data_IF_618482081785
#
_entry.id   IF_618482081785
#
_cell.length_a   1.000
_cell.length_b   1.000
_cell.length_c   1.000
_cell.angle_alpha   90.00
_cell.angle_beta   90.00
_cell.angle_gamma   90.00
#
_symmetry.space_group_name_H-M   'P 1'
#
loop_
_entity.id
_entity.type
_entity.pdbx_description
1 polymer ?
#
# COMPACT_ATOMS: atom_id res chain seq x y z
N UNK A 1 -2.90 52.75 -13.37
CA UNK A 1 -4.52 53.81 -12.97
C UNK A 1 -5.34 51.89 -13.75
N UNK A 2 -5.46 51.58 -14.51
CA UNK A 2 -6.11 50.65 -15.61
C UNK A 2 -6.25 49.17 -14.94
N UNK A 3 -5.50 48.93 -13.70
CA UNK A 3 -5.48 47.72 -13.10
C UNK A 3 -6.83 47.72 -11.79
N UNK A 4 -6.47 48.72 -11.32
CA UNK A 4 -7.51 49.15 -10.19
C UNK A 4 -8.89 49.08 -10.88
N UNK A 5 -9.11 49.89 -11.85
CA UNK A 5 -10.56 50.14 -12.68
C UNK A 5 -10.53 48.25 -13.26
N UNK A 6 -10.04 47.77 -13.97
CA UNK A 6 -10.34 46.34 -13.64
C UNK A 6 -10.91 45.37 -12.81
N UNK A 7 -10.08 45.55 -11.56
CA UNK A 7 -10.28 45.23 -10.97
C UNK A 7 -11.48 45.56 -9.92
N UNK A 8 -12.16 46.46 -9.80
CA UNK A 8 -13.23 47.34 -8.97
C UNK A 8 -13.99 46.29 -10.33
N UNK A 9 -14.52 46.72 -11.70
CA UNK A 9 -15.20 46.24 -12.53
C UNK A 9 -15.68 44.57 -12.06
N UNK A 10 -14.47 43.78 -11.86
CA UNK A 10 -14.98 41.93 -11.73
C UNK A 10 -15.25 42.36 -10.34
N UNK A 11 -14.99 43.09 -9.44
CA UNK A 11 -15.64 43.28 -7.61
C UNK A 11 -17.28 43.55 -7.96
N UNK A 12 -17.75 44.27 -8.85
CA UNK A 12 -19.16 45.19 -8.89
C UNK A 12 -19.62 43.86 -9.50
N UNK A 13 -19.39 43.10 -10.71
CA UNK A 13 -19.52 41.82 -11.29
C UNK A 13 -19.97 40.87 -10.34
N UNK A 14 -18.96 40.29 -9.54
CA UNK A 14 -19.09 39.55 -8.86
C UNK A 14 -19.92 39.83 -7.65
N UNK A 15 -20.13 41.08 -6.83
CA UNK A 15 -21.22 41.35 -6.29
C UNK A 15 -22.29 41.46 -6.60
N UNK A 16 -23.03 41.88 -7.76
CA UNK A 16 -24.00 42.02 -8.25
C UNK A 16 -24.62 40.47 -8.80
N UNK A 17 -23.84 39.66 -9.21
CA UNK A 17 -23.67 38.46 -9.52
C UNK A 17 -24.16 37.64 -7.79
N UNK A 18 -23.74 37.90 -6.94
CA UNK A 18 -24.15 37.28 -5.31
C UNK A 18 -25.44 37.58 -4.76
N UNK A 19 -25.23 39.21 -5.62
CA UNK A 19 -27.19 39.41 -4.94
C UNK A 19 -27.93 38.89 -5.53
N UNK A 20 -28.10 38.55 -6.87
CA UNK A 20 -29.02 38.26 -7.79
C UNK A 20 -28.99 36.33 -7.26
N UNK A 21 -28.03 35.97 -6.73
CA UNK A 21 -28.05 34.77 -6.69
C UNK A 21 -28.78 34.50 -5.34
N UNK A 22 -28.70 35.33 -4.41
CA UNK A 22 -29.66 35.75 -2.75
C UNK A 22 -30.85 35.94 -3.17
N UNK A 23 -31.35 36.99 -4.20
CA UNK A 23 -32.63 36.81 -4.69
C UNK A 23 -33.22 35.54 -5.39
N UNK A 24 -32.79 35.05 -6.16
CA UNK A 24 -32.85 34.00 -7.04
C UNK A 24 -33.67 32.52 -6.05
N UNK A 25 -32.76 33.05 -4.55
CA UNK A 25 -33.16 31.88 -3.27
C UNK A 25 -34.45 32.13 -2.56
N UNK A 26 -34.45 33.38 -2.53
CA UNK A 26 -35.56 34.17 -1.51
C UNK A 26 -36.86 34.00 -2.73
N UNK A 27 -36.62 33.83 -3.88
CA UNK A 27 -37.68 33.73 -5.10
C UNK A 27 -38.10 32.28 -5.13
N UNK A 28 -37.32 31.26 -4.77
CA UNK A 28 -37.37 30.10 -4.47
C UNK A 28 -38.47 29.57 -3.12
N UNK A 29 -37.86 30.15 -2.00
CA UNK A 29 -38.25 29.54 -0.97
C UNK A 29 -39.49 30.53 -0.84
N UNK A 30 -39.82 31.12 -1.54
CA UNK A 30 -40.95 31.98 -1.30
C UNK A 30 -42.75 30.95 -2.31
N UNK A 31 -42.30 30.92 -3.46
CA UNK A 31 -42.72 30.82 -4.56
C UNK A 31 -42.05 29.57 -5.52
N UNK A 32 -40.82 28.30 -5.48
CA UNK A 32 -40.30 27.42 -5.43
C UNK A 32 -41.71 26.14 -5.46
N UNK A 33 -41.55 25.11 -5.92
CA UNK A 33 -42.03 23.75 -6.07
C UNK A 33 -41.38 23.08 -4.58
N UNK A 34 -42.04 22.30 -3.95
CA UNK A 34 -41.56 21.72 -2.92
C UNK A 34 -40.49 20.82 -3.02
N UNK A 35 -40.26 20.37 -4.29
CA UNK A 35 -38.97 19.48 -4.88
C UNK A 35 -37.65 20.76 -4.75
N UNK A 36 -38.32 21.95 -5.37
CA UNK A 36 -37.13 23.04 -5.17
C UNK A 36 -36.30 23.71 -3.71
N UNK A 37 -37.59 23.60 -3.31
CA UNK A 37 -37.80 24.17 -1.54
C UNK A 37 -36.85 23.07 -0.78
N UNK A 38 -37.36 21.75 -0.91
CA UNK A 38 -36.61 20.56 -0.06
C UNK A 38 -34.74 21.14 -1.16
N UNK A 39 -34.38 21.35 -2.30
CA UNK A 39 -32.94 21.09 -2.75
C UNK A 39 -32.69 22.58 -2.22
N UNK A 40 -32.66 23.66 -2.15
CA UNK A 40 -32.34 24.86 -1.07
C UNK A 40 -32.13 24.60 0.58
N UNK A 41 -32.93 23.99 1.10
CA UNK A 41 -32.87 23.68 2.56
C UNK A 41 -31.98 22.58 2.57
N UNK A 42 -31.63 21.49 1.72
CA UNK A 42 -30.52 20.67 1.98
C UNK A 42 -28.91 21.10 1.35
N UNK A 43 -29.34 22.00 0.18
CA UNK A 43 -27.93 22.95 0.34
C UNK A 43 -27.55 23.74 1.44
N UNK A 44 -28.07 24.39 1.93
CA UNK A 44 -28.16 25.45 3.34
C UNK A 44 -28.19 24.52 4.89
N UNK A 45 -28.15 23.64 4.83
CA UNK A 45 -27.86 22.50 5.90
C UNK A 45 -26.32 22.07 5.68
N UNK A 46 -26.49 21.44 4.46
CA UNK A 46 -25.08 20.96 4.34
C UNK A 46 -23.52 21.93 3.73
N UNK A 47 -24.10 23.52 3.64
CA UNK A 47 -23.05 24.70 3.69
C UNK A 47 -22.79 24.58 5.85
N UNK A 48 -24.01 25.11 6.32
CA UNK A 48 -23.68 24.91 8.13
C UNK A 48 -23.29 24.10 8.36
N UNK A 49 -23.20 23.44 7.97
CA UNK A 49 -22.48 21.61 8.46
C UNK A 49 -21.35 21.65 8.30
N UNK A 50 -20.61 22.21 6.98
CA UNK A 50 -19.39 22.25 6.99
C UNK A 50 -18.70 23.64 7.56
N UNK A 51 -19.45 24.75 7.81
CA UNK A 51 -19.07 25.73 8.26
C UNK A 51 -18.68 25.23 10.00
N UNK A 52 -19.72 24.83 10.26
CA UNK A 52 -19.36 24.40 11.59
C UNK A 52 -18.46 23.01 12.28
N UNK A 53 -18.58 22.37 11.07
CA UNK A 53 -16.89 21.13 11.07
C UNK A 53 -15.68 22.01 10.83
N UNK A 54 -15.52 22.76 10.19
CA UNK A 54 -14.59 23.67 10.20
C UNK A 54 -13.88 24.25 11.46
N UNK A 55 -15.29 24.99 11.89
CA UNK A 55 -14.63 25.96 12.93
C UNK A 55 -14.42 24.98 14.32
N UNK A 56 -15.09 23.54 14.22
CA UNK A 56 -14.48 22.53 15.05
C UNK A 56 -13.54 22.58 14.99
N UNK A 57 -13.47 21.75 13.78
CA UNK A 57 -11.43 21.60 13.56
C UNK A 57 -10.41 22.25 13.70
N UNK A 58 -10.64 23.98 13.57
CA UNK A 58 -9.98 24.74 13.43
C UNK A 58 -10.34 25.32 15.33
N UNK A 59 -10.82 25.03 15.63
CA UNK A 59 -11.13 25.44 17.51
C UNK A 59 -10.00 23.95 18.33
N UNK A 60 -10.55 22.78 18.01
CA UNK A 60 -9.27 21.44 18.16
C UNK A 60 -8.04 21.46 17.79
N UNK A 61 -7.71 22.25 16.78
CA UNK A 61 -6.23 22.59 16.02
C UNK A 61 -5.59 23.31 17.10
N UNK A 62 -6.37 24.39 17.56
CA UNK A 62 -5.98 25.54 18.55
C UNK A 62 -5.42 24.95 20.20
N UNK A 63 -6.68 24.22 20.22
CA UNK A 63 -6.54 23.66 21.80
C UNK A 63 -5.21 22.81 21.63
N UNK A 64 -5.29 21.51 20.67
CA UNK A 64 -4.10 20.58 20.68
C UNK A 64 -2.40 21.77 20.71
N UNK A 65 -2.30 22.69 19.83
CA UNK A 65 -1.50 23.27 19.54
C UNK A 65 -1.27 24.28 20.52
N UNK A 66 -2.20 24.46 21.28
CA UNK A 66 -1.84 25.27 22.52
C UNK A 66 -0.99 24.62 24.10
N UNK A 67 -1.99 23.06 23.76
CA UNK A 67 -1.65 22.39 24.80
C UNK A 67 -0.47 21.71 24.90
N UNK A 68 -0.11 21.09 23.36
CA UNK A 68 1.11 20.58 23.36
C UNK A 68 2.40 21.43 22.54
N UNK A 69 1.72 22.46 22.38
CA UNK A 69 2.90 23.49 21.48
C UNK A 69 3.78 23.11 20.38
N UNK A 70 3.81 23.76 19.15
CA UNK A 70 4.00 23.68 17.70
C UNK A 70 5.30 22.79 17.65
N UNK A 71 6.39 22.77 17.87
CA UNK A 71 7.61 22.33 18.44
C UNK A 71 7.88 21.15 19.05
N UNK A 72 6.43 20.79 19.71
CA UNK A 72 6.66 18.75 20.32
C UNK A 72 5.75 18.52 19.13
N UNK A 73 4.91 19.13 18.38
CA UNK A 73 3.89 18.97 17.50
C UNK A 73 4.55 18.70 16.08
N UNK A 74 5.86 19.21 15.94
CA UNK A 74 6.72 19.23 14.76
C UNK A 74 7.71 18.11 14.79
N UNK A 75 8.08 17.44 16.19
CA UNK A 75 8.75 16.50 16.66
C UNK A 75 7.91 15.14 16.54
N UNK A 76 6.80 15.08 17.02
CA UNK A 76 5.66 14.25 16.71
C UNK A 76 5.81 13.82 15.54
N UNK A 77 5.25 15.25 14.65
CA UNK A 77 5.08 14.68 13.30
C UNK A 77 6.09 14.12 12.09
N UNK A 78 7.59 14.46 12.66
CA UNK A 78 8.77 14.00 12.78
C UNK A 78 9.17 12.26 12.86
N UNK A 79 8.57 12.40 13.99
CA UNK A 79 8.20 11.05 14.81
C UNK A 79 7.64 9.88 14.45
N UNK A 80 6.40 10.30 13.96
CA UNK A 80 5.16 10.03 13.40
C UNK A 80 5.38 9.50 11.85
N UNK A 81 6.13 10.02 11.35
CA UNK A 81 6.43 10.31 9.84
C UNK A 81 7.67 8.52 9.84
N UNK A 82 8.73 8.44 11.70
CA UNK A 82 9.16 7.47 11.31
C UNK A 82 8.67 5.83 11.70
N UNK A 83 7.62 6.27 12.69
CA UNK A 83 6.47 5.27 13.08
C UNK A 83 5.81 4.71 12.02
N UNK A 84 5.41 5.50 11.25
CA UNK A 84 4.74 5.03 10.23
C UNK A 84 5.31 3.98 9.24
N UNK A 85 6.54 4.61 9.11
CA UNK A 85 7.81 3.70 8.40
C UNK A 85 7.68 2.62 9.04
N UNK A 86 7.75 2.47 10.08
CA UNK A 86 7.89 1.27 11.20
C UNK A 86 6.68 0.41 11.12
N UNK A 87 5.30 1.28 10.80
CA UNK A 87 4.07 0.38 11.00
C UNK A 87 3.97 -0.62 9.76
N UNK A 88 4.41 -0.23 8.16
CA UNK A 88 4.19 -0.84 7.60
C UNK A 88 5.97 -2.15 6.94
N UNK A 89 6.77 -2.28 8.38
CA UNK A 89 7.63 -2.37 7.28
C UNK A 89 7.86 -3.96 8.49
N UNK A 90 7.87 -4.95 8.36
CA UNK A 90 8.28 -6.31 8.49
C UNK A 90 8.58 -6.02 10.45
N UNK A 91 9.11 -6.95 11.65
CA UNK A 91 9.61 -6.55 12.06
C UNK A 91 11.22 -6.82 11.88
N UNK A 92 12.18 -5.81 12.37
CA UNK A 92 13.43 -6.19 11.48
C UNK A 92 14.40 -6.12 13.05
N UNK A 93 15.58 -6.68 12.97
CA UNK A 93 16.56 -6.36 14.24
C UNK A 93 17.67 -5.62 13.61
N UNK A 94 17.87 -4.57 14.45
CA UNK A 94 18.52 -3.68 13.74
C UNK A 94 20.24 -4.38 14.16
N UNK A 95 20.17 -5.37 14.99
CA UNK A 95 21.88 -5.62 15.58
C UNK A 95 21.75 -6.79 14.94
N UNK A 96 21.44 -7.17 14.16
CA UNK A 96 21.54 -9.13 13.67
C UNK A 96 22.86 -9.24 13.19
N UNK A 97 23.71 -9.73 13.70
CA UNK A 97 25.01 -10.97 13.46
C UNK A 97 24.94 -10.66 11.94
N UNK A 98 23.78 -11.67 11.65
CA UNK A 98 23.58 -12.84 10.08
C UNK A 98 22.55 -11.94 9.78
N UNK A 99 22.67 -12.29 8.46
CA UNK A 99 21.28 -11.43 7.09
C UNK A 99 20.11 -12.04 7.77
N UNK A 100 19.84 -13.54 8.09
CA UNK A 100 18.76 -14.36 8.88
C UNK A 100 18.21 -13.33 9.67
N UNK A 101 18.95 -13.41 10.43
CA UNK A 101 18.15 -12.60 11.52
C UNK A 101 17.82 -11.20 11.83
N UNK A 102 18.25 -10.56 10.80
CA UNK A 102 16.84 -9.27 10.62
C UNK A 102 15.86 -9.06 10.36
N UNK A 103 15.35 -10.26 9.91
CA UNK A 103 13.85 -10.41 9.31
C UNK A 103 13.87 -12.10 9.45
N UNK A 104 13.49 -12.21 10.59
CA UNK A 104 13.19 -13.73 11.35
C UNK A 104 11.70 -14.42 10.34
N UNK A 105 12.35 -15.45 10.08
CA UNK A 105 11.33 -16.24 9.47
C UNK A 105 9.58 -16.34 10.36
N UNK A 106 10.09 -16.62 12.07
CA UNK A 106 9.10 -16.78 13.00
C UNK A 106 8.09 -15.90 12.93
N UNK A 107 8.33 -14.34 12.80
CA UNK A 107 7.81 -13.26 12.49
C UNK A 107 7.21 -13.01 11.43
N UNK A 108 7.47 -13.79 10.46
CA UNK A 108 7.22 -13.18 8.88
C UNK A 108 5.51 -14.68 8.93
N UNK A 109 6.00 -15.44 9.34
CA UNK A 109 5.07 -16.72 9.68
C UNK A 109 5.29 -17.46 10.64
N UNK A 110 4.08 -17.71 11.77
CA UNK A 110 4.20 -18.13 12.93
C UNK A 110 4.25 -19.43 12.67
N UNK A 111 4.85 -20.13 13.68
CA UNK A 111 4.93 -21.57 13.56
C UNK A 111 3.80 -22.17 13.22
N UNK A 112 2.56 -21.97 14.18
CA UNK A 112 1.14 -22.17 13.58
C UNK A 112 0.94 -22.38 12.03
N UNK A 113 0.47 -21.24 11.70
CA UNK A 113 0.75 -20.93 10.44
C UNK A 113 1.65 -21.91 9.58
N UNK A 114 3.09 -21.51 9.92
CA UNK A 114 3.83 -22.71 9.18
C UNK A 114 3.70 -23.93 8.62
N UNK A 115 2.85 -24.82 9.93
CA UNK A 115 2.79 -26.17 10.44
C UNK A 115 0.93 -26.02 9.35
N UNK A 116 0.35 -25.02 8.96
CA UNK A 116 -1.17 -25.39 8.13
C UNK A 116 -0.66 -25.04 7.00
N UNK A 117 0.82 -24.83 6.31
CA UNK A 117 0.88 -24.57 4.86
C UNK A 117 1.71 -25.85 4.77
N UNK A 118 1.75 -26.68 5.54
CA UNK A 118 1.49 -28.17 4.70
C UNK A 118 0.82 -29.29 3.77
N UNK A 119 -0.13 -29.05 4.11
CA UNK A 119 -1.36 -29.19 2.43
C UNK A 119 -1.55 -28.73 1.30
N UNK A 120 -1.63 -27.19 1.73
CA UNK A 120 -1.31 -26.68 0.14
C UNK A 120 -0.17 -26.25 -0.34
N UNK A 121 1.19 -26.28 0.17
CA UNK A 121 1.98 -26.68 -0.27
C UNK A 121 2.47 -27.79 -1.62
N UNK A 122 1.83 -29.16 -0.92
CA UNK A 122 2.08 -30.51 -1.74
C UNK A 122 2.31 -29.96 -3.13
N UNK A 123 1.62 -29.52 -3.83
CA UNK A 123 1.46 -29.83 -5.74
C UNK A 123 2.84 -28.89 -5.76
N UNK A 124 3.50 -27.86 -4.70
CA UNK A 124 4.69 -27.27 -5.23
C UNK A 124 5.29 -28.29 -4.88
N UNK A 125 5.93 -29.36 -4.16
CA UNK A 125 7.02 -29.69 -3.47
C UNK A 125 6.82 -31.33 -4.77
N UNK A 126 5.24 -32.13 -4.92
CA UNK A 126 5.39 -32.68 -6.31
C UNK A 126 5.27 -32.72 -7.55
N UNK A 127 6.39 -31.77 -7.78
CA UNK A 127 6.05 -31.00 -8.83
C UNK A 127 6.75 -31.88 -10.37
N UNK A 128 5.65 -31.68 -11.08
CA UNK A 128 5.73 -32.57 -12.34
C UNK A 128 6.00 -31.57 -13.44
N UNK A 129 7.19 -31.78 -14.38
CA UNK A 129 7.25 -30.91 -15.81
C UNK A 129 5.97 -30.56 -16.41
N UNK A 130 5.13 -31.39 -16.43
CA UNK A 130 3.90 -30.75 -17.08
C UNK A 130 3.08 -29.85 -15.87
N UNK A 131 3.13 -30.13 -14.51
CA UNK A 131 2.20 -29.22 -14.18
C UNK A 131 2.63 -27.84 -13.87
N UNK A 132 4.17 -27.77 -13.89
CA UNK A 132 4.97 -26.39 -14.46
C UNK A 132 4.43 -25.83 -15.55
N UNK A 133 4.36 -26.83 -16.52
CA UNK A 133 3.66 -25.74 -17.77
C UNK A 133 2.89 -25.25 -17.68
N UNK A 134 1.58 -25.95 -16.98
CA UNK A 134 -0.07 -25.46 -17.16
C UNK A 134 0.07 -24.57 -15.39
N UNK A 135 0.92 -24.39 -14.80
CA UNK A 135 1.17 -23.06 -14.28
C UNK A 135 1.43 -21.98 -15.00
N UNK A 136 2.82 -22.26 -15.86
CA UNK A 136 2.99 -20.99 -16.62
C UNK A 136 1.94 -20.54 -17.54
N UNK A 137 1.36 -21.99 -18.53
CA UNK A 137 0.24 -21.26 -19.02
C UNK A 137 -0.73 -20.58 -18.57
N UNK A 138 -1.41 -21.16 -17.49
CA UNK A 138 -2.30 -20.27 -17.10
C UNK A 138 -2.01 -19.20 -16.45
N UNK A 139 -0.78 -18.70 -16.14
CA UNK A 139 -0.35 -17.43 -16.10
C UNK A 139 -1.30 -16.83 -14.18
N UNK A 140 -1.04 -18.13 -13.44
CA UNK A 140 -1.90 -18.15 -12.31
C UNK A 140 -0.65 -17.96 -10.92
N UNK A 141 0.62 -18.09 -11.03
CA UNK A 141 1.78 -17.79 -10.21
C UNK A 141 2.33 -16.62 -10.32
N UNK A 142 3.45 -16.24 -9.92
CA UNK A 142 3.72 -14.86 -10.22
C UNK A 142 5.60 -15.34 -10.64
N UNK A 143 6.15 -14.42 -11.24
CA UNK A 143 7.25 -14.91 -12.22
C UNK A 143 8.28 -15.24 -11.23
N UNK A 144 8.82 -14.74 -10.26
CA UNK A 144 9.47 -15.09 -9.37
C UNK A 144 9.31 -16.56 -8.85
N UNK A 145 8.25 -16.75 -8.48
CA UNK A 145 7.76 -18.44 -8.07
C UNK A 145 7.49 -19.06 -8.57
N UNK A 146 7.31 -19.06 -10.35
CA UNK A 146 7.62 -19.62 -11.27
C UNK A 146 9.24 -20.25 -11.47
N UNK A 147 10.20 -19.52 -11.61
CA UNK A 147 11.70 -19.05 -11.62
C UNK A 147 12.21 -19.92 -10.85
N UNK A 148 11.90 -19.87 -9.19
CA UNK A 148 12.12 -20.76 -7.90
C UNK A 148 11.50 -22.37 -7.76
N UNK A 149 10.58 -22.01 -8.23
CA UNK A 149 10.04 -23.43 -8.16
C UNK A 149 10.69 -24.18 -9.73
N UNK A 150 11.48 -23.60 -10.58
CA UNK A 150 12.34 -24.56 -11.35
C UNK A 150 13.60 -24.75 -11.00
N UNK A 151 14.23 -24.04 -10.34
CA UNK A 151 15.47 -24.28 -9.30
C UNK A 151 14.80 -25.19 -8.31
N UNK A 152 14.07 -25.81 -7.73
CA UNK A 152 13.69 -26.05 -6.78
C UNK A 152 13.98 -28.08 -6.57
N UNK A 153 15.19 -28.24 -6.46
CA UNK A 153 16.06 -29.36 -6.18
C UNK A 153 16.76 -29.72 -4.93
N UNK A 154 16.16 -30.40 -4.08
CA UNK A 154 17.00 -30.47 -3.21
C UNK A 154 16.71 -31.05 -1.67
N UNK A 155 17.17 -31.28 -0.41
CA UNK A 155 16.61 -31.98 0.77
C UNK A 155 15.66 -30.91 1.77
N UNK A 156 15.52 -29.08 1.23
CA UNK A 156 14.93 -28.24 1.51
C UNK A 156 13.83 -28.00 1.07
N UNK A 157 13.49 -29.12 0.20
CA UNK A 157 12.66 -28.36 -0.78
C UNK A 157 10.83 -28.53 0.51
N UNK A 158 10.69 -29.17 1.06
CA UNK A 158 9.40 -28.75 1.58
C UNK A 158 9.49 -27.55 2.46
N UNK A 159 10.65 -27.14 3.27
CA UNK A 159 10.73 -25.54 3.56
C UNK A 159 10.39 -24.49 2.78
N UNK A 160 10.94 -24.75 1.13
CA UNK A 160 10.93 -24.03 0.37
C UNK A 160 9.73 -24.10 0.07
N UNK A 161 9.11 -24.95 -0.50
CA UNK A 161 7.68 -25.24 -1.42
C UNK A 161 6.57 -24.01 -0.15
N UNK A 162 6.69 -24.35 0.84
CA UNK A 162 5.92 -23.77 2.14
C UNK A 162 5.93 -22.17 1.90
N UNK A 163 7.05 -21.47 2.20
CA UNK A 163 7.90 -20.36 1.75
C UNK A 163 7.35 -19.74 0.16
N UNK A 164 7.26 -20.64 -0.48
CA UNK A 164 6.82 -20.29 -2.15
C UNK A 164 5.45 -19.86 -2.05
N UNK A 165 4.61 -20.88 -1.61
CA UNK A 165 3.36 -20.83 -1.33
C UNK A 165 2.73 -19.19 -0.35
N UNK A 166 3.23 -19.13 0.75
CA UNK A 166 3.12 -18.13 1.44
C UNK A 166 2.98 -17.05 0.61
N UNK A 167 4.10 -16.66 0.07
CA UNK A 167 4.58 -16.00 -1.05
C UNK A 167 3.80 -15.73 -2.05
N UNK A 168 3.36 -16.50 -3.15
CA UNK A 168 2.49 -16.50 -4.19
C UNK A 168 0.61 -16.61 -3.44
N UNK A 169 0.56 -16.60 -2.27
CA UNK A 169 -0.56 -15.72 -1.70
C UNK A 169 -0.93 -14.81 -1.49
N UNK A 170 0.25 -14.27 -1.00
CA UNK A 170 0.37 -12.43 -0.72
C UNK A 170 0.46 -11.83 -1.76
N UNK A 171 1.35 -12.44 -3.36
CA UNK A 171 1.14 -11.22 -4.44
C UNK A 171 -0.31 -11.61 -4.74
N UNK A 172 -1.04 -12.20 -4.82
CA UNK A 172 -2.32 -12.73 -5.34
C UNK A 172 -3.15 -11.74 -4.11
N UNK A 173 -3.11 -11.70 -2.97
CA UNK A 173 -3.91 -10.50 -1.66
C UNK A 173 -3.30 -9.29 -2.60
N UNK A 174 -2.50 -8.44 -2.99
CA UNK A 174 -1.84 -7.36 -2.99
C UNK A 174 -2.59 -6.86 -4.68
N UNK A 175 -2.96 -7.98 -5.60
CA UNK A 175 -3.67 -7.83 -6.55
C UNK A 175 -4.98 -7.55 -6.16
N UNK A 176 -5.50 -7.56 -5.03
CA UNK A 176 -6.94 -7.61 -4.83
C UNK A 176 -7.06 -6.43 -4.43
N UNK A 177 -8.45 -5.79 -5.27
CA UNK A 177 -8.88 -4.34 -4.23
C UNK A 177 -9.75 -4.75 -3.38
N UNK A 178 -10.70 -5.32 -3.73
CA UNK A 178 -11.97 -6.23 -2.83
C UNK A 178 -11.25 -6.82 -2.37
N UNK A 179 -11.57 -7.45 -0.56
CA UNK A 179 -11.19 -8.99 -0.45
C UNK A 179 -12.28 -9.52 0.38
N UNK A 180 -13.00 -10.50 -0.47
CA UNK A 180 -13.79 -11.12 0.50
C UNK A 180 -13.13 -12.60 0.74
N UNK A 181 -13.60 -13.27 1.81
CA UNK A 181 -13.33 -13.97 2.85
C UNK A 181 -13.28 -15.18 1.56
N UNK A 182 -14.98 -15.38 0.84
CA UNK A 182 -14.93 -16.38 -0.16
C UNK A 182 -14.28 -16.20 -1.25
N UNK A 183 -13.46 -15.04 -1.35
CA UNK A 183 -12.80 -15.37 -2.47
C UNK A 183 -10.92 -15.95 -1.89
N UNK A 184 -10.47 -15.60 -0.87
CA UNK A 184 -9.44 -16.09 -0.11
C UNK A 184 -9.78 -17.97 0.31
N UNK A 185 -11.10 -18.26 0.61
CA UNK A 185 -11.41 -19.58 0.99
C UNK A 185 -11.31 -20.16 -0.16
N UNK A 186 -10.59 -20.11 -1.17
CA UNK A 186 -10.32 -21.23 -2.48
C UNK A 186 -10.00 -22.51 -1.74
N UNK A 187 -10.82 -23.38 -2.34
CA UNK A 187 -10.16 -25.24 -1.85
C UNK A 187 -8.85 -25.30 -1.40
N UNK A 188 -8.28 -25.42 -0.52
CA UNK A 188 -6.85 -25.90 0.13
C UNK A 188 -6.80 -24.72 0.75
N UNK A 189 -7.01 -23.57 1.02
CA UNK A 189 -6.41 -22.59 1.32
C UNK A 189 -6.89 -22.06 3.11
N UNK A 190 -5.84 -22.39 3.98
CA UNK A 190 -5.39 -22.60 5.92
C UNK A 190 -6.56 -20.94 5.89
N UNK A 191 -7.67 -21.73 7.19
CA UNK A 191 -8.56 -20.45 7.69
C UNK A 191 -7.67 -19.83 8.46
N UNK A 192 -6.57 -19.84 9.38
CA UNK A 192 -5.51 -19.47 10.03
C UNK A 192 -5.17 -18.44 9.54
N UNK A 193 -4.21 -19.04 7.80
CA UNK A 193 -3.95 -17.85 6.96
C UNK A 193 -4.60 -16.53 6.70
N UNK A 194 -6.07 -17.29 6.47
CA UNK A 194 -6.92 -16.16 6.01
C UNK A 194 -7.52 -14.98 6.56
N UNK A 195 -7.17 -15.66 8.30
CA UNK A 195 -7.99 -15.20 9.25
C UNK A 195 -6.29 -13.54 9.96
N UNK A 196 -5.14 -14.24 9.54
CA UNK A 196 -4.39 -13.06 9.29
C UNK A 196 -4.31 -12.32 8.37
N UNK A 197 -4.61 -12.74 6.79
CA UNK A 197 -4.07 -12.01 5.88
C UNK A 197 -5.36 -10.60 6.32
N UNK A 198 -6.42 -11.09 6.61
CA UNK A 198 -7.59 -9.99 6.84
C UNK A 198 -7.75 -8.96 7.95
N UNK A 199 -6.97 -9.78 9.29
CA UNK A 199 -6.42 -8.98 9.86
C UNK A 199 -5.11 -7.48 9.78
N UNK A 200 -3.80 -8.02 9.58
CA UNK A 200 -3.04 -7.64 9.45
C UNK A 200 -3.11 -6.87 8.15
N UNK A 201 -3.38 -6.94 6.98
CA UNK A 201 -3.29 -6.91 5.52
C UNK A 201 -4.39 -5.83 4.89
N UNK A 202 -5.73 -6.36 5.84
CA UNK A 202 -6.64 -5.47 4.91
C UNK A 202 -7.43 -4.40 6.03
N UNK A 203 -8.00 -3.22 4.90
CA UNK A 203 -8.45 -2.21 6.41
C UNK A 203 -9.99 -2.47 5.50
N UNK A 204 -10.65 -2.16 6.80
CA UNK A 204 -12.22 -2.41 6.84
C UNK A 204 -12.84 -0.76 6.12
N UNK A 205 -13.05 -0.54 4.88
CA UNK A 205 -13.54 0.23 4.33
C UNK A 205 -15.31 0.63 3.89
N UNK A 206 -15.94 1.69 4.42
CA UNK A 206 -17.33 1.79 3.95
C UNK A 206 -17.56 2.25 2.53
N UNK A 207 -17.63 1.61 1.32
CA UNK A 207 -18.24 1.59 -0.20
C UNK A 207 -19.60 1.79 -0.77
N UNK A 208 -20.24 2.38 -1.04
CA UNK A 208 -21.44 2.58 -1.63
C UNK A 208 -22.29 2.41 -0.65
N UNK A 209 -22.59 2.58 0.50
CA UNK A 209 -23.54 1.72 1.66
C UNK A 209 -23.09 0.31 2.20
N UNK A 210 -21.84 -0.38 1.69
CA UNK A 210 -21.95 -1.56 2.40
C UNK A 210 -20.06 -1.34 2.67
N UNK A 211 -20.10 -1.77 3.93
CA UNK A 211 -18.72 -2.36 5.00
C UNK A 211 -18.05 -3.72 4.19
N UNK A 212 -16.72 -3.53 3.53
CA UNK A 212 -16.26 -4.32 2.75
C UNK A 212 -14.38 -3.97 3.02
N UNK A 213 -13.87 -5.22 3.07
CA UNK A 213 -12.33 -5.48 3.53
C UNK A 213 -11.37 -4.74 2.07
N UNK A 214 -10.65 -3.60 1.96
CA UNK A 214 -9.61 -3.69 1.17
C UNK A 214 -8.36 -3.24 1.30
N UNK A 215 -7.58 -3.49 0.38
CA UNK A 215 -6.15 -3.42 0.46
C UNK A 215 -6.24 -1.79 -0.04
N UNK A 216 -5.68 -1.39 1.39
CA UNK A 216 -5.40 0.26 0.90
C UNK A 216 -3.86 0.44 0.25
N UNK A 217 -3.49 1.59 -0.05
CA UNK A 217 -1.90 1.91 -0.45
C UNK A 217 -0.93 1.53 0.75
N UNK A 218 -1.34 2.27 1.71
CA UNK A 218 -0.50 1.64 2.80
C UNK A 218 -0.14 0.33 3.11
N UNK A 219 -1.52 -0.96 3.23
CA UNK A 219 -1.64 -2.07 3.34
C UNK A 219 -0.81 -2.52 2.16
N UNK A 220 -1.18 -2.39 0.95
CA UNK A 220 0.01 -2.73 0.01
C UNK A 220 1.47 -2.67 0.15
N UNK A 221 1.75 -1.71 0.81
CA UNK A 221 3.33 -1.35 1.00
C UNK A 221 3.36 -2.26 2.09
N UNK A 222 2.61 -2.27 3.05
CA UNK A 222 2.88 -3.47 3.70
C UNK A 222 3.18 -5.00 3.27
N UNK A 223 2.50 -5.35 2.58
CA UNK A 223 2.43 -6.89 2.23
C UNK A 223 3.06 -6.82 1.23
N UNK A 224 3.84 -5.51 0.13
CA UNK A 224 5.10 -5.69 -0.26
C UNK A 224 6.40 -5.88 0.41
N UNK A 225 6.65 -5.00 1.36
CA UNK A 225 7.33 -5.16 2.05
C UNK A 225 7.74 -7.04 3.33
N UNK A 226 6.70 -7.15 3.87
CA UNK A 226 6.37 -8.82 3.69
C UNK A 226 6.67 -9.69 2.74
N UNK A 227 6.71 -9.41 1.58
CA UNK A 227 6.95 -10.44 0.93
C UNK A 227 8.33 -10.21 -0.07
N UNK A 228 8.95 -9.07 -0.14
CA UNK A 228 10.49 -9.04 -0.22
C UNK A 228 10.90 -9.35 0.90
N UNK A 229 10.84 -9.46 2.18
CA UNK A 229 11.21 -10.33 3.35
C UNK A 229 11.48 -11.51 2.92
N UNK A 230 10.37 -12.30 3.14
CA UNK A 230 10.03 -13.58 2.69
C UNK A 230 10.91 -14.28 1.35
N UNK A 231 11.09 -13.62 0.48
CA UNK A 231 11.77 -13.79 -0.92
C UNK A 231 13.23 -13.53 -0.66
N UNK A 232 13.38 -12.78 0.10
CA UNK A 232 15.47 -12.71 1.12
C UNK A 232 15.34 -14.13 1.51
N UNK A 233 14.31 -14.69 1.97
CA UNK A 233 15.21 -16.45 2.59
C UNK A 233 14.60 -17.37 1.98
N UNK A 234 13.91 -17.34 0.38
CA UNK A 234 13.87 -17.96 -0.51
C UNK A 234 14.76 -18.19 -2.10
N UNK A 235 15.47 -16.69 -2.03
CA UNK A 235 16.80 -16.55 -2.83
C UNK A 235 17.95 -16.29 -2.11
N UNK A 236 18.59 -16.79 -0.92
CA UNK A 236 19.78 -16.48 -0.43
C UNK A 236 20.02 -15.21 -0.10
N UNK A 237 19.24 -14.25 0.21
CA UNK A 237 19.27 -13.01 0.39
C UNK A 237 19.65 -11.96 -0.41
N UNK A 238 19.38 -12.43 -1.91
CA UNK A 238 19.02 -11.84 -2.86
C UNK A 238 18.14 -11.83 -3.94
N UNK A 239 17.23 -10.61 -4.13
CA UNK A 239 15.64 -10.68 -4.26
C UNK A 239 15.83 -9.70 -6.01
N UNK A 240 15.26 -10.67 -7.03
CA UNK A 240 15.27 -9.77 -8.16
C UNK A 240 13.84 -8.54 -8.24
N UNK A 241 13.93 -7.75 -8.06
CA UNK A 241 12.98 -6.55 -7.53
C UNK A 241 12.35 -6.17 -9.10
N UNK A 242 13.08 -6.17 -10.43
CA UNK A 242 12.27 -6.02 -11.72
C UNK A 242 10.89 -6.95 -11.82
N UNK A 243 11.31 -8.49 -11.14
CA UNK A 243 10.38 -9.74 -11.71
C UNK A 243 9.47 -9.17 -10.47
N UNK A 244 9.35 -8.94 -9.05
CA UNK A 244 8.38 -8.78 -8.11
C UNK A 244 7.55 -7.31 -8.18
N UNK A 245 8.42 -6.65 -8.97
CA UNK A 245 7.69 -5.39 -9.03
C UNK A 245 6.44 -5.66 -10.32
N UNK A 246 6.92 -6.28 -11.59
CA UNK A 246 5.63 -6.85 -12.83
C UNK A 246 4.86 -8.11 -11.99
N UNK A 247 4.84 -8.79 -10.94
CA UNK A 247 3.90 -9.28 -10.50
C UNK A 247 3.11 -9.32 -9.46
N UNK A 248 3.32 -8.01 -8.66
CA UNK A 248 2.76 -6.87 -7.50
C UNK A 248 1.82 -5.65 -8.44
N UNK A 249 2.55 -5.39 -9.67
CA UNK A 249 2.05 -4.41 -10.59
C UNK A 249 1.88 -2.58 -10.23
N UNK A 250 3.59 -2.77 -9.47
CA UNK A 250 3.78 -1.49 -8.53
C UNK A 250 4.74 -0.48 -9.72
N UNK A 251 4.93 0.88 -9.23
CA UNK A 251 5.54 1.30 -10.08
C UNK A 251 6.80 1.25 -9.52
N UNK A 252 7.97 1.20 -10.50
CA UNK A 252 9.59 1.21 -10.23
C UNK A 252 10.08 2.16 -9.30
N UNK A 253 9.54 3.22 -9.09
CA UNK A 253 9.88 4.23 -7.76
C UNK A 253 9.16 3.60 -6.72
N UNK A 254 8.10 2.69 -6.38
CA UNK A 254 7.31 2.65 -5.21
C UNK A 254 8.27 1.51 -4.78
N UNK A 255 8.55 0.26 -5.47
CA UNK A 255 9.19 -0.93 -5.20
C UNK A 255 10.67 -0.48 -4.65
N UNK A 256 11.58 0.18 -5.37
CA UNK A 256 12.74 0.65 -4.85
C UNK A 256 12.53 1.48 -3.53
N UNK A 257 11.72 2.46 -3.31
CA UNK A 257 11.50 2.84 -2.30
C UNK A 257 11.14 1.96 -0.68
N UNK A 258 10.23 1.28 -1.10
CA UNK A 258 10.02 0.09 0.27
C UNK A 258 11.46 -0.89 0.15
N UNK A 259 12.23 -1.21 -0.70
CA UNK A 259 13.37 -1.98 -0.66
C UNK A 259 14.54 -1.18 0.25
N UNK A 260 14.39 0.35 -0.10
CA UNK A 260 15.14 1.57 0.48
C UNK A 260 14.96 1.43 1.59
N UNK A 261 14.10 1.58 2.54
CA UNK A 261 13.11 1.68 3.58
C UNK A 261 13.22 0.08 4.45
N UNK A 262 13.67 -0.94 4.01
CA UNK A 262 14.31 -2.07 4.30
C UNK A 262 15.53 -2.02 4.36
N UNK A 263 16.30 -0.92 4.55
CA UNK A 263 17.76 -1.80 4.38
C UNK A 263 18.87 -2.26 2.83
N UNK A 264 17.60 -2.27 1.92
CA UNK A 264 18.44 -3.06 1.04
C UNK A 264 19.17 -2.59 0.13
N UNK A 265 20.74 -3.02 -0.24
CA UNK A 265 21.36 -2.21 -1.32
C UNK A 265 21.14 -3.01 -2.79
N UNK A 266 21.00 -2.03 -3.65
CA UNK A 266 20.33 -2.19 -5.00
C UNK A 266 21.40 -2.01 -5.56
N UNK A 267 21.57 -3.11 -6.13
CA UNK A 267 22.28 -3.48 -7.55
C UNK A 267 21.72 -3.68 -8.85
N UNK A 268 22.32 -3.14 -9.81
CA UNK A 268 21.97 -3.49 -11.15
C UNK A 268 22.18 -4.88 -12.28
N UNK A 269 21.80 -6.25 -12.58
CA UNK A 269 22.46 -7.33 -12.95
C UNK A 269 21.51 -7.79 -14.64
N UNK A 270 22.42 -7.56 -15.22
CA UNK A 270 22.03 -7.68 -16.92
C UNK A 270 22.13 -9.26 -16.94
N UNK A 271 20.42 -9.71 -17.33
CA UNK A 271 20.03 -10.67 -17.44
C UNK A 271 19.73 -10.71 -18.76
N UNK A 272 19.73 -11.85 -19.42
CA UNK A 272 19.81 -12.42 -20.77
C UNK A 272 18.38 -13.90 -20.53
N UNK A 273 17.33 -12.79 -20.67
CA UNK A 273 16.02 -13.95 -21.72
C UNK A 273 16.41 -14.53 -22.96
N UNK A 274 16.00 -15.73 -22.84
CA UNK A 274 15.32 -16.33 -24.29
C UNK A 274 15.56 -15.87 -25.60
N UNK A 275 14.90 -14.67 -25.47
CA UNK A 275 14.53 -13.63 -26.47
C UNK A 275 14.82 -12.23 -26.20
N UNK A 276 15.64 -12.50 -27.09
CA UNK A 276 16.95 -11.05 -26.64
C UNK A 276 17.05 -9.62 -27.08
N UNK A 277 16.99 -8.92 -25.17
CA UNK A 277 17.76 -7.81 -25.54
C UNK A 277 17.73 -7.93 -23.92
N UNK A 278 19.02 -7.73 -23.75
CA UNK A 278 19.91 -7.89 -22.37
C UNK A 278 19.09 -6.93 -21.26
N UNK A 279 17.85 -7.05 -20.46
CA UNK A 279 17.27 -6.60 -19.39
C UNK A 279 18.08 -5.81 -18.24
N UNK A 280 18.47 -5.16 -17.61
CA UNK A 280 18.43 -4.72 -16.78
C UNK A 280 17.89 -4.86 -15.47
N UNK A 281 18.26 -5.71 -14.70
CA UNK A 281 17.23 -6.30 -13.37
C UNK A 281 17.91 -5.83 -12.61
N UNK A 282 17.11 -4.90 -11.77
CA UNK A 282 17.24 -4.44 -10.49
C UNK A 282 17.42 -5.69 -8.87
N UNK A 283 18.50 -5.94 -8.34
CA UNK A 283 18.11 -7.19 -7.28
C UNK A 283 18.68 -6.08 -6.20
N UNK A 284 17.43 -6.74 -5.29
CA UNK A 284 17.86 -6.34 -3.46
C UNK A 284 18.58 -6.98 -2.94
N UNK A 285 20.14 -6.26 -2.41
CA UNK A 285 20.74 -7.55 -1.61
C UNK A 285 20.47 -6.88 -0.24
N UNK A 286 20.68 -8.04 0.75
CA UNK A 286 20.68 -7.68 1.96
C UNK A 286 22.34 -7.69 2.89
N UNK A 287 22.88 -6.45 2.79
CA UNK A 287 24.37 -6.90 3.35
C UNK A 287 24.36 -6.13 5.09
N UNK A 288 25.26 -6.71 5.66
CA UNK A 288 25.13 -6.03 6.80
C UNK A 288 26.85 -5.42 7.11
N UNK A 289 26.68 -3.87 7.73
CA UNK A 289 25.66 -3.02 8.75
C UNK A 289 24.28 -2.75 7.37
N UNK A 290 23.28 -2.84 8.11
CA UNK A 290 22.26 -2.14 6.78
C UNK A 290 22.50 -0.45 6.86
N UNK A 291 22.06 -0.66 5.55
CA UNK A 291 22.48 1.02 5.02
C UNK A 291 21.38 1.65 5.50
N UNK A 292 21.41 2.69 6.14
CA UNK A 292 20.15 3.35 6.53
C UNK A 292 20.30 4.31 5.53
N UNK A 293 18.68 3.90 5.16
CA UNK A 293 17.92 4.75 3.94
C UNK A 293 17.35 5.97 4.74
N UNK A 294 17.56 7.40 4.42
CA UNK A 294 17.21 8.54 4.41
C UNK A 294 16.30 9.39 3.28
N UNK A 295 15.21 8.93 3.47
CA UNK A 295 14.45 9.33 2.35
C UNK A 295 14.60 11.21 1.97
N UNK A 296 14.80 11.42 0.94
CA UNK A 296 15.04 12.69 0.16
C UNK A 296 13.88 13.17 0.86
N UNK A 297 14.52 14.26 1.72
CA UNK A 297 13.51 15.36 2.37
C UNK A 297 12.65 16.16 1.56
N UNK A 298 11.49 15.69 1.98
CA UNK A 298 9.92 16.00 1.15
C UNK A 298 10.12 17.84 1.42
N UNK A 299 9.74 18.64 0.35
CA UNK A 299 8.94 19.76 0.23
C UNK A 299 9.20 20.18 -1.25
N UNK A 300 8.36 19.36 -2.30
CA UNK A 300 8.61 20.88 -3.46
C UNK A 300 7.47 21.70 -2.87
N UNK A 301 8.40 22.77 -2.94
CA UNK A 301 7.03 23.58 -2.55
C UNK A 301 6.24 23.99 -4.07
N UNK A 302 4.61 23.77 -3.59
CA UNK A 302 4.08 24.06 -4.87
C UNK A 302 4.59 25.33 -5.64
N UNK A 303 4.71 25.29 -6.75
CA UNK A 303 4.73 27.04 -7.33
C UNK A 303 3.32 27.40 -7.58
N UNK A 304 2.53 28.28 -6.84
CA UNK A 304 1.16 28.80 -6.84
C UNK A 304 1.62 29.97 -8.30
N UNK A 305 0.60 29.21 -9.18
CA UNK A 305 -0.10 29.54 -10.32
C UNK A 305 -0.19 31.13 -10.36
#
# INVERSE_FOLDING_TARGET
>A
MFLNVLMCIVFFLFFYFFSLFEQVDALIEAFGTNKQKRALSSRRLNQVGSEILSQAMAKAAEEIIEYKGTKELVKEAICSDEIESSLFLPPRDINADKPENVYKLDDLISPVEYASLEAPSEPFRNLTTESLQQMIDNKQHGLIVIQELQELTGKDCDHLARCLWYLDALIKLSNMKVVKRKELMVPGFPSTICGKFMKHFTVTTFKNGRVQNSVSGTMNSKIVAHVIALALHICDFEVDLTLLQRDMKLTENRILEIAKAMGLKITKRLMFSSNALGETHKIGVLTLPLTVYKPPGGIKKRKKM
#
